data_IF_077390861816
#
_entry.id   IF_077390861816
#
_cell.length_a   1.000
_cell.length_b   1.000
_cell.length_c   1.000
_cell.angle_alpha   90.00
_cell.angle_beta   90.00
_cell.angle_gamma   90.00
#
_symmetry.space_group_name_H-M   'P 1'
#
loop_
_entity.id
_entity.type
_entity.pdbx_description
1 polymer ?
#
# COMPACT_ATOMS: atom_id res chain seq x y z
N UNK A 1 -11.57 -15.60 6.11
CA UNK A 1 -12.12 -14.40 6.63
C UNK A 1 -12.53 -14.30 7.95
N UNK A 2 -12.29 -13.80 8.88
CA UNK A 2 -12.76 -13.57 10.50
C UNK A 2 -13.45 -12.33 10.16
N UNK A 3 -15.02 -12.09 9.99
CA UNK A 3 -15.95 -11.12 10.37
C UNK A 3 -16.14 -10.65 11.55
N UNK A 4 -15.67 -9.66 11.68
CA UNK A 4 -16.11 -8.76 13.34
C UNK A 4 -17.71 -7.91 12.96
N UNK A 5 -18.58 -8.38 13.64
CA UNK A 5 -19.69 -7.59 13.70
C UNK A 5 -19.31 -5.70 14.36
N UNK A 6 -19.78 -4.55 13.59
CA UNK A 6 -19.61 -3.53 14.45
C UNK A 6 -20.76 -3.48 15.55
N UNK A 7 -20.30 -2.82 16.86
CA UNK A 7 -21.18 -3.76 17.83
C UNK A 7 -22.82 -2.67 17.96
N UNK A 8 -22.41 -1.85 17.04
CA UNK A 8 -23.86 -0.60 16.86
C UNK A 8 -24.80 -1.12 16.27
N UNK A 9 -24.10 -1.05 15.14
CA UNK A 9 -24.43 -1.09 13.87
C UNK A 9 -24.65 -2.38 13.29
N UNK A 10 -24.62 -2.99 12.97
CA UNK A 10 -24.26 -5.17 13.20
C UNK A 10 -23.39 -5.53 11.79
N UNK A 11 -22.90 -4.44 10.96
CA UNK A 11 -22.46 -4.13 9.46
C UNK A 11 -20.88 -4.96 10.08
N UNK A 12 -21.06 -5.67 8.94
CA UNK A 12 -19.55 -6.85 8.37
C UNK A 12 -18.60 -5.97 8.63
N UNK A 13 -17.18 -6.20 10.09
CA UNK A 13 -15.85 -5.59 9.25
C UNK A 13 -14.86 -6.15 8.98
N UNK A 14 -14.18 -6.05 8.07
CA UNK A 14 -13.00 -6.75 7.84
C UNK A 14 -12.00 -6.32 8.85
N UNK A 15 -11.70 -7.96 9.81
CA UNK A 15 -10.39 -8.07 9.98
C UNK A 15 -9.31 -6.87 9.70
N UNK A 16 -8.85 -6.07 10.40
CA UNK A 16 -7.10 -5.28 10.55
C UNK A 16 -6.08 -6.08 11.33
N UNK A 17 -5.30 -7.40 10.69
CA UNK A 17 -4.24 -8.04 11.13
C UNK A 17 -2.74 -7.62 11.44
N UNK A 18 -3.11 -6.66 10.28
CA UNK A 18 -1.50 -5.96 9.84
C UNK A 18 -1.66 -4.40 9.91
N UNK A 19 -1.32 -3.18 10.15
CA UNK A 19 -1.30 -2.00 10.01
C UNK A 19 0.61 -1.52 10.43
N UNK A 20 1.13 -1.11 9.11
CA UNK A 20 2.20 -0.32 9.14
C UNK A 20 1.77 0.84 9.28
N UNK A 21 2.21 1.57 10.46
CA UNK A 21 2.60 3.00 10.35
C UNK A 21 3.29 3.90 9.14
N UNK A 22 4.33 3.60 9.14
CA UNK A 22 5.25 4.18 8.18
C UNK A 22 6.06 2.74 6.44
N UNK A 23 5.82 3.80 5.59
CA UNK A 23 6.78 2.67 4.57
C UNK A 23 8.34 2.52 4.68
N UNK A 24 8.76 1.67 4.20
CA UNK A 24 10.40 1.57 4.65
C UNK A 24 10.85 1.99 2.75
N UNK A 25 12.25 2.16 2.37
CA UNK A 25 12.47 2.54 1.56
C UNK A 25 12.44 1.05 0.28
N UNK A 26 11.82 -0.37 0.47
CA UNK A 26 12.06 -1.22 -0.59
C UNK A 26 10.57 -1.46 -0.41
N UNK A 27 9.61 -1.17 0.60
CA UNK A 27 8.17 -0.57 0.76
C UNK A 27 7.40 0.17 -0.27
N UNK A 28 8.24 0.97 -0.17
CA UNK A 28 8.13 2.32 -1.63
C UNK A 28 8.24 2.16 -2.92
N UNK A 29 9.46 1.16 -3.14
CA UNK A 29 9.76 0.46 -4.48
C UNK A 29 8.63 -0.58 -4.64
N UNK A 30 8.28 -1.24 -3.93
CA UNK A 30 6.93 -2.35 -4.15
C UNK A 30 5.73 -1.41 -4.47
N UNK A 31 5.56 0.07 -3.90
CA UNK A 31 4.57 0.82 -4.51
C UNK A 31 4.57 0.54 -5.74
N UNK A 32 5.77 1.24 -6.08
CA UNK A 32 5.80 1.61 -8.00
C UNK A 32 5.77 0.36 -8.81
N UNK A 33 6.36 -0.77 -8.45
CA UNK A 33 6.04 -1.91 -9.03
C UNK A 33 4.56 -2.69 -9.05
N UNK A 34 4.26 -2.56 -7.87
CA UNK A 34 2.67 -2.76 -7.99
C UNK A 34 1.57 -2.05 -9.11
N UNK A 35 2.01 -0.53 -8.58
CA UNK A 35 1.06 -0.11 -9.42
C UNK A 35 1.51 -0.18 -11.08
N UNK A 36 3.22 -0.70 -11.53
CA UNK A 36 3.68 -0.79 -13.08
C UNK A 36 2.61 -2.39 -13.60
N UNK A 37 2.16 -3.52 -12.69
CA UNK A 37 1.41 -4.10 -13.02
C UNK A 37 -0.05 -3.93 -12.76
N UNK A 38 -0.33 -2.75 -12.74
CA UNK A 38 -2.02 -2.25 -13.20
C UNK A 38 -2.80 -2.46 -11.49
N UNK A 39 -2.19 -3.09 -10.30
CA UNK A 39 -2.69 -2.87 -9.24
C UNK A 39 -3.49 -1.53 -8.83
N UNK A 40 -4.53 -1.68 -8.62
CA UNK A 40 -5.41 -0.33 -8.20
C UNK A 40 -4.53 0.73 -6.92
N UNK A 41 -5.16 2.02 -6.69
CA UNK A 41 -4.43 2.54 -5.85
C UNK A 41 -4.94 2.03 -4.01
N UNK A 42 -6.19 1.33 -4.27
CA UNK A 42 -6.49 0.83 -3.12
C UNK A 42 -6.06 -0.42 -2.77
N UNK A 43 -6.43 -1.00 -3.70
CA UNK A 43 -5.29 -2.45 -3.37
C UNK A 43 -3.72 -2.79 -2.94
N UNK A 44 -3.09 -1.86 -3.43
CA UNK A 44 -2.08 -1.21 -2.45
C UNK A 44 -1.81 -0.98 -1.74
N UNK A 45 -3.00 0.16 -1.11
CA UNK A 45 -3.13 0.16 0.20
C UNK A 45 -3.27 -1.01 1.53
N UNK A 46 -4.01 -1.92 0.58
CA UNK A 46 -4.58 -2.93 1.47
C UNK A 46 -3.67 -3.47 1.66
N UNK A 47 -2.66 -4.72 0.40
CA UNK A 47 -2.20 -5.20 0.41
C UNK A 47 -0.49 -4.91 1.52
N UNK A 48 -0.17 -3.35 1.06
CA UNK A 48 0.28 -3.15 1.92
C UNK A 48 0.32 -2.57 3.28
N UNK A 49 -0.88 -3.19 3.64
CA UNK A 49 -1.34 -2.82 5.19
C UNK A 49 -1.26 -1.72 6.06
N UNK A 50 -1.26 -0.74 4.80
CA UNK A 50 -1.16 0.73 5.56
C UNK A 50 -2.35 2.04 5.04
N UNK A 51 -2.05 2.98 5.08
CA UNK A 51 -3.36 4.16 4.17
C UNK A 51 -2.87 4.90 3.37
N UNK A 52 -3.83 5.38 2.48
CA UNK A 52 -4.30 5.85 1.38
C UNK A 52 -2.59 6.97 1.36
N UNK A 53 -2.86 7.82 2.73
CA UNK A 53 -1.58 8.72 2.47
C UNK A 53 -0.45 8.46 2.38
N UNK A 54 -0.09 7.36 3.02
CA UNK A 54 1.48 7.06 2.76
C UNK A 54 1.95 6.46 1.18
N UNK A 55 0.84 5.39 0.82
CA UNK A 55 1.06 5.23 -0.87
C UNK A 55 1.15 6.24 -1.57
N UNK A 56 -0.05 7.92 -1.09
CA UNK A 56 0.09 8.83 -2.05
C UNK A 56 1.58 9.70 -1.67
N UNK A 57 2.56 9.86 -0.77
CA UNK A 57 3.24 10.48 -0.56
C UNK A 57 4.66 9.40 -1.07
N UNK A 58 4.50 8.69 -1.41
CA UNK A 58 5.52 7.69 -2.32
C UNK A 58 5.09 7.97 -3.74
N UNK A 59 4.06 7.69 -4.13
CA UNK A 59 3.89 8.06 -5.26
C UNK A 59 3.87 9.04 -6.10
N UNK A 60 3.30 10.45 -5.23
CA UNK A 60 4.20 12.00 -5.18
C UNK A 60 5.54 12.22 -5.48
N UNK A 61 6.60 11.28 -4.52
CA UNK A 61 7.88 11.26 -4.96
C UNK A 61 8.43 12.26 -3.72
N UNK A 62 6.96 12.32 -2.62
CA UNK A 62 7.18 13.45 -1.25
C UNK A 62 8.18 12.63 -0.41
N UNK A 63 8.25 11.36 -0.62
CA UNK A 63 9.07 10.19 0.31
C UNK A 63 9.45 9.12 -0.31
N UNK A 64 11.04 8.80 -0.14
CA UNK A 64 11.97 7.96 -0.92
C UNK A 64 11.66 8.31 -2.65
N UNK A 65 11.99 9.27 -2.87
CA UNK A 65 12.06 10.16 -4.17
C UNK A 65 12.57 9.07 -5.36
N UNK A 66 13.62 8.44 -4.83
CA UNK A 66 14.26 7.65 -5.97
C UNK A 66 13.21 6.05 -6.05
N UNK A 67 12.67 5.72 -5.15
CA UNK A 67 12.31 4.68 -5.25
C UNK A 67 11.31 4.20 -6.98
N UNK A 68 10.94 4.98 -7.49
CA UNK A 68 10.26 5.21 -8.65
C UNK A 68 11.48 4.57 -9.67
N UNK A 69 12.58 4.85 -9.33
CA UNK A 69 13.32 4.88 -10.56
C UNK A 69 14.24 3.61 -10.49
N UNK A 70 14.17 2.82 -9.04
CA UNK A 70 14.80 1.53 -8.60
C UNK A 70 13.88 1.00 -9.36
N UNK A 71 12.49 0.97 -8.67
CA UNK A 71 11.37 -0.12 -9.46
C UNK A 71 11.49 -0.22 -11.05
N UNK A 72 11.48 0.94 -11.51
CA UNK A 72 12.02 0.92 -13.13
C UNK A 72 12.90 -0.36 -13.42
N UNK A 73 13.86 0.28 -12.80
CA UNK A 73 15.50 -0.67 -12.98
C UNK A 73 15.34 -2.10 -12.77
N UNK A 74 14.24 -1.92 -11.24
CA UNK A 74 14.08 -3.71 -11.65
C UNK A 74 13.36 -4.59 -12.33
N UNK A 75 12.66 -3.74 -12.87
CA UNK A 75 11.30 -4.46 -14.10
C UNK A 75 11.68 -4.25 -15.39
N UNK A 76 13.21 -3.74 -15.61
CA UNK A 76 13.77 -3.76 -16.94
C UNK A 76 14.83 -4.91 -16.71
N UNK A 77 14.51 -5.63 -15.65
CA UNK A 77 16.07 -6.40 -16.19
C UNK A 77 15.33 -8.04 -16.32
#
# INVERSE_FOLDING_TARGET
MAITKHAITGVPLNDITYKRKRLNQDEAVTVHILAKEGNSFTDIVQRLGTNANRVGEVRRGEVYPESAKIALNLLMK
#
